data_IF_543851756098
#
_entry.id   IF_543851756098
#
_cell.length_a   1.000
_cell.length_b   1.000
_cell.length_c   1.000
_cell.angle_alpha   90.00
_cell.angle_beta   90.00
_cell.angle_gamma   90.00
#
_symmetry.space_group_name_H-M   'P 1'
#
loop_
_entity.id
_entity.type
_entity.pdbx_description
1 polymer ?
#
# COMPACT_ATOMS: atom_id res chain seq x y z
N UNK A 1 8.29 -6.81 -23.15
CA UNK A 1 7.92 -6.48 -21.76
C UNK A 1 7.87 -8.07 -21.42
N UNK A 2 8.79 -8.55 -20.68
CA UNK A 2 8.94 -10.05 -20.59
C UNK A 2 9.15 -10.59 -18.50
N UNK A 3 8.96 -9.40 -17.92
CA UNK A 3 9.02 -9.44 -16.84
C UNK A 3 7.94 -9.72 -15.53
N UNK A 4 6.54 -9.21 -16.04
CA UNK A 4 5.43 -10.11 -15.53
C UNK A 4 5.42 -11.27 -15.00
N UNK A 5 6.05 -12.19 -16.15
CA UNK A 5 6.37 -13.88 -16.15
C UNK A 5 7.37 -13.84 -14.89
N UNK A 6 8.18 -13.28 -14.10
CA UNK A 6 9.39 -13.70 -13.58
C UNK A 6 8.42 -12.92 -12.19
N UNK A 7 7.61 -12.15 -12.27
CA UNK A 7 6.31 -11.78 -10.80
C UNK A 7 5.40 -13.13 -10.52
N UNK A 8 4.76 -13.35 -12.01
CA UNK A 8 3.46 -13.92 -11.97
C UNK A 8 3.23 -15.15 -10.76
N UNK A 9 3.93 -16.62 -10.69
CA UNK A 9 3.69 -17.84 -10.34
C UNK A 9 4.70 -18.13 -8.81
N UNK A 10 5.77 -17.64 -8.73
CA UNK A 10 6.82 -17.84 -7.49
C UNK A 10 7.33 -16.58 -7.25
N UNK A 11 7.27 -15.85 -5.74
CA UNK A 11 8.35 -14.93 -5.38
C UNK A 11 9.66 -14.54 -5.66
N UNK A 12 10.09 -16.27 -5.36
CA UNK A 12 11.57 -16.69 -5.43
C UNK A 12 12.28 -16.27 -7.33
N UNK A 13 11.09 -16.42 -7.56
CA UNK A 13 11.77 -15.88 -9.73
C UNK A 13 11.91 -14.14 -9.53
N UNK A 14 11.17 -13.56 -8.86
CA UNK A 14 11.44 -12.23 -8.90
C UNK A 14 13.07 -12.05 -8.66
N UNK A 15 14.05 -12.51 -7.49
CA UNK A 15 15.35 -12.81 -7.45
C UNK A 15 16.17 -12.32 -8.80
N UNK A 16 15.83 -13.19 -10.06
CA UNK A 16 16.27 -13.46 -11.35
C UNK A 16 16.57 -12.08 -12.12
N UNK A 17 15.14 -11.17 -11.90
CA UNK A 17 15.15 -9.91 -12.38
C UNK A 17 16.24 -8.46 -11.67
N UNK A 18 16.66 -9.35 -10.01
CA UNK A 18 17.25 -8.29 -9.41
C UNK A 18 18.57 -7.60 -9.95
N UNK A 19 19.60 -8.38 -10.04
CA UNK A 19 20.61 -8.30 -10.77
C UNK A 19 20.38 -7.23 -12.28
N UNK A 20 19.84 -8.04 -13.21
CA UNK A 20 19.53 -7.52 -14.56
C UNK A 20 19.12 -6.08 -14.55
N UNK A 21 17.80 -5.38 -13.39
CA UNK A 21 17.37 -4.43 -12.98
C UNK A 21 18.36 -3.41 -12.56
N UNK A 22 19.04 -4.15 -11.47
CA UNK A 22 20.55 -3.39 -10.64
C UNK A 22 21.23 -2.66 -11.81
N UNK A 23 22.06 -4.01 -13.02
CA UNK A 23 23.00 -3.81 -13.56
C UNK A 23 22.40 -2.40 -14.91
N UNK A 24 21.40 -2.79 -15.26
CA UNK A 24 20.46 -1.19 -15.70
C UNK A 24 20.50 -0.23 -15.57
N UNK A 25 19.63 -0.14 -13.97
CA UNK A 25 19.99 1.10 -13.33
C UNK A 25 21.39 1.84 -13.19
N UNK A 26 21.94 0.84 -12.89
CA UNK A 26 23.85 1.30 -12.94
C UNK A 26 24.41 1.76 -14.08
N UNK A 27 23.98 1.20 -15.06
CA UNK A 27 24.79 1.31 -16.48
C UNK A 27 24.06 2.57 -17.04
N UNK A 28 23.01 3.25 -16.66
CA UNK A 28 22.26 4.56 -16.78
C UNK A 28 22.75 5.44 -15.40
N UNK A 29 22.85 5.31 -14.46
CA UNK A 29 23.74 6.18 -13.91
C UNK A 29 25.38 6.02 -14.12
N UNK A 30 26.41 5.12 -14.74
CA UNK A 30 27.88 5.73 -14.89
C UNK A 30 27.49 6.14 -16.01
N UNK A 31 26.66 6.12 -17.34
CA UNK A 31 26.67 6.53 -18.52
C UNK A 31 25.75 8.27 -18.23
N UNK A 32 25.99 8.47 -16.90
CA UNK A 32 24.68 10.03 -16.92
C UNK A 32 23.46 10.47 -17.45
N UNK A 33 23.13 9.39 -17.79
CA UNK A 33 21.74 9.26 -18.29
C UNK A 33 20.93 9.11 -17.25
N UNK A 34 21.12 9.37 -15.82
CA UNK A 34 20.21 9.96 -14.67
C UNK A 34 20.29 11.22 -13.82
N UNK A 35 21.50 12.04 -14.66
CA UNK A 35 22.07 12.97 -13.98
C UNK A 35 20.82 14.39 -14.37
N UNK A 36 20.24 14.34 -15.28
CA UNK A 36 18.98 15.05 -15.09
C UNK A 36 17.57 14.43 -15.11
N UNK A 37 17.28 12.77 -14.55
CA UNK A 37 16.40 11.77 -14.73
C UNK A 37 15.97 11.53 -12.72
N UNK A 38 14.52 12.30 -12.79
CA UNK A 38 13.66 11.42 -11.46
C UNK A 38 13.43 10.41 -12.38
N UNK A 39 13.51 8.81 -11.19
CA UNK A 39 13.52 7.55 -10.89
C UNK A 39 12.55 7.32 -10.31
N UNK A 40 11.47 6.52 -10.61
CA UNK A 40 10.61 5.96 -9.87
C UNK A 40 10.75 4.42 -10.37
N UNK A 41 10.52 3.79 -9.14
CA UNK A 41 10.63 2.02 -9.44
C UNK A 41 9.47 2.00 -8.24
N UNK A 42 8.75 1.13 -8.95
CA UNK A 42 7.10 0.81 -8.21
C UNK A 42 6.42 -0.07 -8.63
N UNK A 43 5.91 -1.20 -8.03
CA UNK A 43 5.16 -2.31 -8.01
C UNK A 43 3.89 -1.89 -8.27
N UNK A 44 2.67 -2.34 -8.99
CA UNK A 44 1.08 -1.75 -9.33
C UNK A 44 0.29 -2.64 -7.48
N UNK A 45 1.11 -3.73 -7.43
CA UNK A 45 0.49 -4.61 -5.99
C UNK A 45 1.98 -5.60 -5.23
N UNK A 46 1.50 -6.02 -4.13
CA UNK A 46 2.25 -6.85 -3.82
C UNK A 46 1.99 -8.18 -4.47
N UNK A 47 2.92 -9.11 -3.66
CA UNK A 47 2.89 -10.25 -4.82
C UNK A 47 1.41 -11.18 -4.51
N UNK A 48 0.53 -11.51 -5.30
CA UNK A 48 -0.87 -12.05 -4.99
C UNK A 48 -0.89 -13.18 -5.43
N UNK A 49 -0.07 -14.31 -5.97
CA UNK A 49 0.15 -15.84 -6.01
C UNK A 49 0.54 -16.78 -4.93
N UNK A 50 0.88 -17.94 -4.99
CA UNK A 50 1.08 -18.80 -4.85
C UNK A 50 0.62 -18.94 -3.01
N UNK A 51 0.90 -20.62 -2.68
CA UNK A 51 0.50 -20.73 -1.36
C UNK A 51 1.06 -19.67 -0.13
N UNK A 52 1.73 -18.76 -0.40
CA UNK A 52 2.36 -18.18 0.69
C UNK A 52 0.90 -17.24 1.03
N UNK A 53 0.19 -16.92 0.09
CA UNK A 53 -1.13 -15.99 0.43
C UNK A 53 -2.16 -16.99 1.33
N UNK A 54 -2.04 -17.89 1.45
CA UNK A 54 -2.38 -18.61 2.85
C UNK A 54 -2.20 -18.67 4.37
N UNK A 55 -1.16 -18.01 4.57
CA UNK A 55 -0.36 -17.24 5.35
C UNK A 55 -0.36 -15.77 5.68
N UNK A 56 -0.39 -15.47 7.20
CA UNK A 56 -0.51 -13.68 7.85
C UNK A 56 0.72 -12.74 6.87
N UNK A 57 1.33 -13.44 7.39
CA UNK A 57 2.90 -12.90 5.91
C UNK A 57 2.65 -12.83 4.70
N UNK A 58 1.64 -13.32 3.97
CA UNK A 58 1.47 -13.25 2.26
C UNK A 58 0.39 -12.45 2.24
N UNK A 59 -0.29 -12.39 3.17
CA UNK A 59 -1.88 -11.18 3.36
C UNK A 59 -0.91 -10.07 3.20
N UNK A 60 0.10 -9.35 4.09
CA UNK A 60 0.92 -8.89 4.47
C UNK A 60 1.49 -7.87 3.05
N UNK A 61 1.92 -9.11 2.67
CA UNK A 61 2.81 -9.06 1.39
C UNK A 61 2.28 -8.64 0.38
N UNK A 62 0.75 -9.03 0.06
CA UNK A 62 0.28 -8.56 -1.00
C UNK A 62 -0.38 -6.74 -1.14
N UNK A 63 -0.31 -6.52 -0.15
CA UNK A 63 -0.88 -4.92 0.28
C UNK A 63 0.50 -3.85 0.70
N UNK A 64 1.47 -4.78 0.52
CA UNK A 64 2.89 -3.80 0.15
C UNK A 64 3.49 -3.32 -0.92
N UNK A 65 2.96 -3.08 -2.25
CA UNK A 65 3.68 -2.22 -3.30
C UNK A 65 4.93 -1.69 -2.85
N UNK A 66 6.16 -2.40 -3.54
CA UNK A 66 6.90 -1.43 -3.61
C UNK A 66 7.33 -0.16 -4.17
N UNK A 67 7.92 0.76 -3.74
CA UNK A 67 7.79 1.96 -4.16
C UNK A 67 9.02 3.05 -3.49
N UNK A 68 9.43 3.20 -4.38
CA UNK A 68 10.88 4.21 -4.51
C UNK A 68 11.14 5.66 -5.42
N UNK A 69 11.52 6.66 -4.95
CA UNK A 69 12.00 7.57 -6.02
C UNK A 69 13.22 8.34 -5.48
N UNK A 70 13.92 8.20 -6.79
CA UNK A 70 15.45 8.79 -7.02
C UNK A 70 15.11 10.03 -7.73
N UNK A 71 15.87 11.36 -6.92
CA UNK A 71 16.07 12.49 -7.57
C UNK A 71 17.53 12.57 -8.13
N UNK A 72 17.64 13.91 -9.12
CA UNK A 72 18.79 13.54 -9.73
C UNK A 72 20.08 14.15 -9.06
N UNK A 73 21.38 14.25 -8.15
CA UNK A 73 22.12 14.52 -7.60
C UNK A 73 22.43 16.02 -7.75
N UNK A 74 22.21 16.55 -8.68
CA UNK A 74 22.59 17.94 -9.25
C UNK A 74 21.48 18.77 -8.52
N UNK A 75 20.30 18.20 -9.03
CA UNK A 75 19.15 18.29 -8.52
C UNK A 75 18.49 18.79 -7.44
N UNK A 76 18.85 18.28 -6.66
CA UNK A 76 19.05 17.82 -5.06
C UNK A 76 19.95 19.32 -4.38
N UNK A 77 20.45 19.32 -5.27
CA UNK A 77 21.21 21.07 -4.74
C UNK A 77 20.91 22.10 -5.22
N UNK A 78 19.95 22.21 -5.90
CA UNK A 78 19.01 23.37 -6.67
C UNK A 78 18.11 23.97 -5.34
N UNK A 79 17.50 24.71 -5.10
CA UNK A 79 16.65 25.38 -4.34
C UNK A 79 15.38 24.70 -4.56
N UNK A 80 15.06 24.52 -5.44
CA UNK A 80 13.74 23.65 -5.49
C UNK A 80 13.92 21.91 -4.99
N UNK A 81 14.68 21.32 -5.54
CA UNK A 81 15.09 20.41 -5.31
C UNK A 81 15.14 19.62 -3.75
N UNK A 82 16.15 20.90 -3.19
CA UNK A 82 16.66 20.63 -1.85
C UNK A 82 15.12 20.48 -1.47
N UNK A 83 14.29 21.43 -1.59
CA UNK A 83 12.81 22.06 -0.85
C UNK A 83 12.12 20.02 -1.05
N UNK A 84 12.24 19.75 -2.34
CA UNK A 84 11.23 18.80 -3.02
C UNK A 84 11.98 17.09 -2.03
N UNK A 85 13.44 17.21 -2.07
CA UNK A 85 13.84 16.33 -1.53
C UNK A 85 13.50 15.96 0.16
N UNK A 86 13.79 17.15 0.93
CA UNK A 86 13.43 17.29 2.45
C UNK A 86 11.81 16.90 2.68
N UNK A 87 11.18 17.27 1.14
CA UNK A 87 9.50 16.95 1.52
C UNK A 87 9.50 15.33 1.36
N UNK A 88 10.41 14.95 0.29
CA UNK A 88 10.10 13.34 0.24
C UNK A 88 10.49 12.72 1.66
N UNK A 89 11.95 13.13 2.01
CA UNK A 89 12.49 12.60 3.45
C UNK A 89 11.57 12.68 4.42
N UNK A 90 10.27 14.02 4.71
CA UNK A 90 9.44 13.87 5.48
C UNK A 90 8.18 13.48 5.26
N UNK A 91 7.76 12.99 4.21
CA UNK A 91 6.69 12.23 3.90
C UNK A 91 6.79 10.08 4.10
N UNK A 92 8.25 10.26 4.12
CA UNK A 92 8.28 8.43 3.64
C UNK A 92 7.71 7.73 4.32
N UNK A 93 7.50 8.24 5.93
CA UNK A 93 7.16 7.03 6.94
C UNK A 93 5.43 7.68 7.23
N UNK A 94 4.71 8.74 6.70
CA UNK A 94 3.81 9.53 7.01
C UNK A 94 2.44 8.38 6.16
N UNK A 95 1.58 8.32 6.87
CA UNK A 95 0.35 7.89 6.72
C UNK A 95 -0.97 8.90 6.67
N UNK A 96 -0.70 10.05 6.74
CA UNK A 96 -1.35 11.26 6.35
C UNK A 96 -1.28 12.02 5.29
N UNK A 97 -1.77 12.65 4.99
CA UNK A 97 -1.86 13.80 3.95
C UNK A 97 -1.20 14.56 4.18
N UNK A 98 0.16 15.25 2.99
CA UNK A 98 0.70 16.65 3.68
C UNK A 98 -0.09 17.76 3.62
N UNK A 99 0.36 18.15 4.72
CA UNK A 99 -0.07 19.64 5.17
C UNK A 99 -0.67 20.57 4.09
N UNK A 100 0.41 21.01 3.03
CA UNK A 100 0.67 21.54 1.83
C UNK A 100 -0.30 21.03 0.96
N UNK A 101 -0.19 19.88 0.65
CA UNK A 101 -1.46 18.96 -0.14
C UNK A 101 -3.49 19.08 0.09
N UNK A 102 -3.09 19.18 1.61
CA UNK A 102 -4.24 19.83 1.52
C UNK A 102 -5.12 21.27 2.11
N UNK A 103 -3.62 21.93 1.70
CA UNK A 103 -4.19 23.58 1.66
C UNK A 103 -4.16 24.10 0.08
N UNK A 104 -3.68 22.77 -0.40
CA UNK A 104 -3.82 23.02 -2.18
C UNK A 104 -5.01 23.22 -2.16
N UNK A 105 -5.31 24.27 -3.38
CA UNK A 105 -6.75 24.82 -3.79
C UNK A 105 -6.72 24.64 -5.37
N UNK A 106 -5.80 25.44 -6.30
CA UNK A 106 -5.55 25.17 -7.36
C UNK A 106 -4.02 25.62 -7.69
N UNK A 107 -3.76 26.13 -9.32
CA UNK A 107 -2.58 26.51 -9.87
C UNK A 107 -2.68 28.55 -9.30
N UNK A 108 -1.90 29.41 -8.99
CA UNK A 108 -1.65 30.72 -8.87
C UNK A 108 -1.20 30.88 -9.77
N UNK A 109 -0.37 30.34 -10.73
CA UNK A 109 0.57 31.29 -11.81
C UNK A 109 -0.10 30.17 -12.99
N UNK A 110 0.28 30.93 -14.50
CA UNK A 110 0.10 30.51 -15.74
C UNK A 110 0.71 29.35 -16.42
N UNK A 111 1.60 28.97 -15.92
CA UNK A 111 2.44 28.09 -15.86
C UNK A 111 2.31 26.81 -14.73
N UNK A 112 1.75 26.87 -13.96
CA UNK A 112 1.74 25.47 -13.17
C UNK A 112 2.49 25.65 -11.65
N UNK A 113 3.39 26.86 -11.68
CA UNK A 113 4.84 26.66 -10.92
C UNK A 113 4.49 26.66 -9.27
N UNK A 114 3.24 27.28 -9.17
CA UNK A 114 3.75 28.56 -7.87
C UNK A 114 1.73 28.08 -7.55
N UNK A 115 1.73 26.91 -6.67
CA UNK A 115 0.28 26.49 -5.70
C UNK A 115 -0.37 27.32 -5.58
N UNK A 116 -1.23 28.08 -5.21
CA UNK A 116 -2.46 28.14 -4.58
C UNK A 116 -2.66 27.31 -3.21
N UNK A 117 -2.20 27.77 -1.78
CA UNK A 117 -2.13 27.25 -1.02
C UNK A 117 -3.15 27.70 0.07
N UNK A 118 -4.38 28.59 -0.59
CA UNK A 118 -4.92 29.72 0.41
C UNK A 118 -6.49 28.62 0.60
N UNK A 119 -6.29 27.18 0.32
CA UNK A 119 -7.38 25.91 0.82
C UNK A 119 -6.88 25.69 2.16
N UNK A 120 -8.51 25.30 2.80
CA UNK A 120 -8.45 25.04 4.06
C UNK A 120 -9.33 23.66 3.93
N UNK A 121 -8.51 22.73 3.52
CA UNK A 121 -9.37 21.24 3.52
C UNK A 121 -8.76 20.62 5.08
N UNK A 122 -9.76 20.70 6.00
CA UNK A 122 -9.54 19.58 7.37
C UNK A 122 -9.56 18.63 6.90
N UNK A 123 -8.79 17.88 7.52
CA UNK A 123 -8.72 16.24 7.44
C UNK A 123 -10.19 15.72 8.05
N UNK A 124 -10.97 15.51 6.93
CA UNK A 124 -12.31 15.31 6.98
C UNK A 124 -12.69 13.93 7.24
N UNK A 125 -11.16 12.98 6.48
CA UNK A 125 -11.18 11.39 6.80
C UNK A 125 -10.19 10.93 7.58
N UNK A 126 -10.29 9.58 8.17
CA UNK A 126 -9.15 9.03 8.88
C UNK A 126 -9.18 7.64 8.67
N UNK A 127 -8.60 6.73 8.18
CA UNK A 127 -8.78 4.80 7.95
C UNK A 127 -8.07 4.73 9.24
N UNK A 128 -8.59 3.94 10.01
CA UNK A 128 -8.28 3.29 11.17
C UNK A 128 -8.20 1.65 10.71
N UNK A 129 -7.07 1.20 10.81
CA UNK A 129 -7.02 -0.72 10.90
C UNK A 129 -6.92 -1.18 12.24
N UNK A 130 -7.83 -2.16 12.57
CA UNK A 130 -8.24 -2.16 14.16
C UNK A 130 -8.04 -4.18 13.47
N UNK A 131 -7.52 -4.90 14.75
CA UNK A 131 -7.20 -5.84 14.82
C UNK A 131 -7.87 -6.74 15.79
N UNK A 132 -9.17 -7.52 15.66
CA UNK A 132 -10.24 -8.34 16.49
C UNK A 132 -9.60 -9.78 16.57
N UNK A 133 -9.67 -10.14 17.97
CA UNK A 133 -9.66 -11.41 17.95
C UNK A 133 -10.91 -12.12 18.51
N UNK A 134 -11.95 -12.93 18.30
CA UNK A 134 -12.75 -13.92 18.88
C UNK A 134 -13.04 -14.74 19.81
N UNK A 135 -13.61 -14.60 20.72
CA UNK A 135 -14.04 -15.70 21.12
C UNK A 135 -15.76 -16.35 21.42
N UNK A 136 -16.46 -17.75 21.24
CA UNK A 136 -15.16 -18.34 20.67
C UNK A 136 -14.41 -18.60 19.01
N UNK A 137 -13.84 -19.35 18.77
CA UNK A 137 -12.89 -19.64 17.52
C UNK A 137 -11.53 -19.06 17.45
N UNK A 138 -11.26 -18.16 17.90
CA UNK A 138 -10.19 -17.65 18.07
C UNK A 138 -9.48 -16.49 16.86
N UNK A 139 -10.39 -16.56 15.96
CA UNK A 139 -10.64 -16.05 14.42
C UNK A 139 -9.62 -14.45 15.01
N UNK A 140 -8.82 -14.49 14.28
CA UNK A 140 -8.24 -12.86 14.31
C UNK A 140 -8.99 -12.39 12.87
N UNK A 141 -9.34 -10.93 13.22
CA UNK A 141 -9.84 -10.46 11.82
C UNK A 141 -8.95 -8.87 11.63
N UNK A 142 -8.70 -8.66 10.44
CA UNK A 142 -8.12 -6.87 10.39
C UNK A 142 -9.10 -6.30 9.40
N UNK A 143 -9.95 -5.19 10.17
CA UNK A 143 -10.77 -4.53 9.49
C UNK A 143 -10.17 -2.48 9.21
N UNK A 144 -10.19 -2.58 8.26
CA UNK A 144 -9.86 -1.00 7.95
C UNK A 144 -10.98 -0.09 7.52
N UNK A 145 -11.35 0.40 8.67
CA UNK A 145 -12.55 1.61 8.94
C UNK A 145 -12.16 2.71 8.53
N UNK A 146 -12.98 3.65 7.62
CA UNK A 146 -13.02 4.65 7.15
C UNK A 146 -14.02 5.38 8.14
N UNK A 147 -13.46 6.73 9.22
CA UNK A 147 -13.84 7.48 9.44
C UNK A 147 -14.00 8.25 9.26
N UNK A 148 -15.23 9.54 8.94
CA UNK A 148 -15.73 10.65 8.29
C UNK A 148 -15.93 11.22 9.69
N UNK A 149 -14.91 12.34 10.27
CA UNK A 149 -15.15 13.52 10.97
C UNK A 149 -16.32 14.34 11.30
N UNK A 150 -16.77 15.15 9.65
CA UNK A 150 -17.28 15.89 10.09
C UNK A 150 -18.93 15.28 10.01
N UNK A 151 -19.14 14.43 9.33
CA UNK A 151 -20.16 13.35 9.46
C UNK A 151 -20.66 12.59 10.88
N UNK A 152 -19.45 12.18 11.95
CA UNK A 152 -19.20 11.51 12.68
C UNK A 152 -20.01 10.20 11.99
N UNK A 153 -19.37 9.66 11.06
CA UNK A 153 -19.65 8.42 10.82
C UNK A 153 -18.78 7.30 10.66
N UNK A 154 -19.07 5.83 10.56
CA UNK A 154 -17.90 4.66 10.56
C UNK A 154 -18.66 4.10 9.47
N UNK A 155 -17.65 4.08 8.53
CA UNK A 155 -18.39 3.22 7.31
C UNK A 155 -17.32 1.50 7.09
N UNK A 156 -17.42 1.00 7.25
CA UNK A 156 -16.80 -0.36 7.13
C UNK A 156 -16.95 -0.92 5.64
N UNK A 157 -16.36 -1.44 4.78
CA UNK A 157 -16.63 -2.65 3.81
C UNK A 157 -16.26 -3.76 4.10
N UNK A 158 -17.37 -4.39 4.73
CA UNK A 158 -17.50 -6.06 5.11
C UNK A 158 -16.64 -6.97 4.29
N UNK A 159 -17.05 -6.51 2.93
CA UNK A 159 -16.18 -7.24 1.98
C UNK A 159 -14.50 -7.07 1.85
N UNK A 160 -13.98 -6.07 2.65
CA UNK A 160 -12.72 -5.57 3.01
C UNK A 160 -11.79 -6.52 3.89
N UNK A 161 -12.57 -6.99 4.90
CA UNK A 161 -12.59 -7.70 6.03
C UNK A 161 -11.21 -9.09 5.88
N UNK A 162 -10.24 -8.65 6.46
CA UNK A 162 -9.14 -9.96 6.15
C UNK A 162 -9.31 -10.94 7.78
N UNK A 163 -9.67 -12.07 7.14
CA UNK A 163 -9.33 -13.44 8.40
C UNK A 163 -8.34 -13.86 8.15
N UNK A 164 -6.82 -13.52 8.75
CA UNK A 164 -5.56 -13.53 8.60
C UNK A 164 -5.43 -15.17 9.33
N UNK A 165 -5.90 -15.45 9.74
CA UNK A 165 -5.63 -17.09 10.12
C UNK A 165 -6.25 -18.04 9.72
N UNK A 166 -5.99 -19.45 9.79
CA UNK A 166 -7.21 -20.16 9.22
C UNK A 166 -8.26 -20.24 9.83
N UNK A 167 -9.20 -20.58 9.17
CA UNK A 167 -10.54 -21.07 10.22
C UNK A 167 -10.61 -22.47 10.27
N UNK A 168 -10.32 -23.24 9.49
CA UNK A 168 -10.08 -25.34 9.61
C UNK A 168 -11.61 -25.24 9.50
N UNK A 169 -11.85 -26.40 10.20
CA UNK A 169 -12.81 -27.09 10.13
C UNK A 169 -14.03 -26.31 11.34
N UNK A 170 -13.99 -25.06 12.11
CA UNK A 170 -14.55 -24.28 12.73
C UNK A 170 -16.41 -23.88 11.96
N UNK A 171 -15.57 -23.66 10.90
CA UNK A 171 -17.89 -23.47 9.94
C UNK A 171 -18.07 -24.24 9.03
N UNK A 172 -17.61 -26.08 9.52
CA UNK A 172 -18.20 -27.24 8.87
C UNK A 172 -19.85 -27.33 8.91
N UNK A 173 -20.18 -27.00 9.58
CA UNK A 173 -21.80 -27.19 9.75
C UNK A 173 -22.91 -25.63 8.71
N UNK A 174 -22.03 -24.68 8.23
CA UNK A 174 -22.52 -24.14 7.58
C UNK A 174 -21.75 -23.91 5.87
N UNK A 175 -20.80 -24.59 5.87
CA UNK A 175 -19.87 -24.75 4.14
C UNK A 175 -20.56 -24.88 3.52
N UNK A 176 -21.85 -26.25 3.43
CA UNK A 176 -22.46 -26.89 2.44
C UNK A 176 -23.45 -25.61 2.21
N UNK A 177 -24.25 -24.70 3.14
CA UNK A 177 -25.34 -24.55 2.81
C UNK A 177 -24.59 -22.74 2.09
N UNK A 178 -23.67 -22.09 3.06
CA UNK A 178 -23.15 -20.73 2.35
C UNK A 178 -21.70 -20.70 2.59
N UNK A 179 -21.40 -20.93 1.82
CA UNK A 179 -19.37 -20.78 1.91
C UNK A 179 -19.21 -19.71 1.82
N UNK A 180 -20.21 -18.70 1.60
CA UNK A 180 -19.06 -17.28 1.75
C UNK A 180 -19.54 -16.65 2.97
N UNK A 181 -19.97 -17.54 4.20
CA UNK A 181 -19.94 -17.23 5.59
C UNK A 181 -19.34 -18.73 6.27
N UNK A 182 -18.32 -19.14 5.66
CA UNK A 182 -17.35 -19.99 6.40
C UNK A 182 -16.34 -18.48 7.10
N UNK A 183 -15.68 -17.80 6.51
CA UNK A 183 -15.06 -17.11 7.43
C UNK A 183 -15.06 -16.36 8.47
N UNK A 184 -16.84 -16.35 8.82
CA UNK A 184 -17.20 -15.74 9.90
C UNK A 184 -18.15 -16.51 10.62
N UNK A 185 -18.61 -17.75 10.21
CA UNK A 185 -18.70 -18.64 11.36
C UNK A 185 -18.67 -19.47 11.66
N UNK A 186 -18.74 -19.85 13.59
CA UNK A 186 -18.01 -20.79 13.85
C UNK A 186 -19.05 -22.00 14.68
N UNK A 187 -19.38 -23.02 13.61
CA UNK A 187 -20.07 -24.44 14.58
C UNK A 187 -20.11 -24.42 16.17
N UNK A 188 -20.75 -24.45 16.68
CA UNK A 188 -20.81 -24.57 18.29
C UNK A 188 -20.61 -26.28 18.89
N UNK A 189 -20.95 -27.59 17.91
CA UNK A 189 -20.69 -28.41 18.67
C UNK A 189 -19.23 -28.95 18.42
N UNK A 190 -18.40 -28.09 18.27
CA UNK A 190 -16.83 -28.69 18.40
C UNK A 190 -16.15 -27.68 19.32
N UNK A 191 -16.89 -26.88 20.03
CA UNK A 191 -15.86 -25.71 20.76
C UNK A 191 -16.28 -25.17 21.98
#
# INVERSE_FOLDING_TARGET
MHQSLLSHDDINLVEVEDEDLSQLLKSMHENGELNNTMVIVMADHGHRFAKLRGTHQGQLEERLPFFSIALPADFRETAHGKKMYENLQRNKDRLVPNEGVLKYKNVKDKDGFVPDLSGDTGTAFAHYQIKLRTTPGVALYEVTLFYDSKLKEVHIDLGAISHPNKFGDAPHCIINQNYFLATYCVCHDKV
#
